data_IF_232916395901
#
_entry.id   IF_232916395901
#
_cell.length_a   1.000
_cell.length_b   1.000
_cell.length_c   1.000
_cell.angle_alpha   90.00
_cell.angle_beta   90.00
_cell.angle_gamma   90.00
#
_symmetry.space_group_name_H-M   'P 1'
#
loop_
_entity.id
_entity.type
_entity.pdbx_description
1 polymer ?
#
# COMPACT_ATOMS: atom_id res chain seq x y z
N UNK A 1 -29.57 4.46 18.83
CA UNK A 1 -28.76 4.67 17.77
C UNK A 1 -27.99 4.18 17.07
N UNK A 2 -28.42 3.74 16.07
CA UNK A 2 -27.34 2.25 15.33
C UNK A 2 -26.36 3.38 15.17
N UNK A 3 -24.94 2.79 15.30
CA UNK A 3 -24.07 3.86 14.65
C UNK A 3 -23.78 3.43 12.66
N UNK A 4 -23.73 4.21 12.30
CA UNK A 4 -23.89 3.86 10.60
C UNK A 4 -22.63 3.48 10.10
N UNK A 5 -21.40 3.69 10.76
CA UNK A 5 -19.94 3.83 10.09
C UNK A 5 -19.17 2.41 11.16
N UNK A 6 -19.50 1.24 11.38
CA UNK A 6 -18.60 0.17 11.79
C UNK A 6 -17.49 -0.14 10.88
N UNK A 7 -16.05 0.25 10.61
CA UNK A 7 -15.45 -0.76 9.60
C UNK A 7 -15.64 -2.22 9.68
N UNK A 8 -15.75 -3.14 8.72
CA UNK A 8 -15.50 -4.49 9.13
C UNK A 8 -14.36 -4.62 9.56
N UNK A 9 -14.77 -6.37 10.86
CA UNK A 9 -12.68 -6.20 11.04
C UNK A 9 -11.64 -7.21 10.50
N UNK A 10 -10.92 -7.26 10.48
CA UNK A 10 -9.94 -7.42 9.62
C UNK A 10 -10.05 -9.58 9.40
N UNK A 11 -10.08 -9.64 8.21
CA UNK A 11 -10.64 -11.20 8.35
C UNK A 11 -9.11 -12.06 8.60
N UNK A 12 -9.54 -13.44 8.85
CA UNK A 12 -8.00 -14.40 9.42
C UNK A 12 -7.40 -14.29 8.40
N UNK A 13 -7.65 -14.27 6.71
CA UNK A 13 -7.52 -14.44 5.42
C UNK A 13 -6.32 -13.46 5.49
N UNK A 14 -6.73 -11.66 5.41
CA UNK A 14 -5.53 -10.46 5.61
C UNK A 14 -4.70 -10.93 6.79
N UNK A 15 -5.02 -11.17 8.01
CA UNK A 15 -4.06 -11.34 9.23
C UNK A 15 -2.84 -12.31 9.27
N UNK A 16 -3.22 -13.41 8.35
CA UNK A 16 -2.14 -14.54 7.81
C UNK A 16 -1.38 -13.95 6.42
N UNK A 17 -1.96 -12.85 5.91
CA UNK A 17 -1.24 -12.51 4.54
C UNK A 17 0.01 -11.10 5.37
N UNK A 18 -0.93 -10.39 6.17
CA UNK A 18 0.30 -9.22 6.72
C UNK A 18 1.44 -9.84 7.19
N UNK A 19 0.62 -11.28 8.18
CA UNK A 19 2.35 -11.59 8.91
C UNK A 19 3.48 -12.53 7.69
N UNK A 20 2.84 -12.81 6.87
CA UNK A 20 3.48 -13.64 5.60
C UNK A 20 4.17 -12.40 5.18
N UNK A 21 3.80 -10.95 4.72
CA UNK A 21 4.87 -10.07 3.82
C UNK A 21 5.77 -9.77 5.22
N UNK A 22 5.69 -9.93 6.34
CA UNK A 22 6.83 -9.34 7.40
C UNK A 22 6.50 -8.59 8.38
N UNK A 23 7.25 -8.76 9.89
CA UNK A 23 6.77 -7.98 11.21
C UNK A 23 6.88 -6.23 10.80
N UNK A 24 7.35 -5.65 9.96
CA UNK A 24 7.23 -4.50 9.30
C UNK A 24 5.98 -4.27 8.65
N UNK A 25 5.58 -4.76 8.89
CA UNK A 25 3.64 -4.57 8.13
C UNK A 25 2.62 -4.53 9.11
N UNK A 26 1.62 -3.71 9.28
CA UNK A 26 0.86 -3.96 10.34
C UNK A 26 -0.78 -3.41 9.32
N UNK A 27 -1.97 -3.88 10.40
CA UNK A 27 -2.92 -4.08 10.09
C UNK A 27 -3.73 -2.54 10.15
N UNK A 28 -3.84 -1.59 9.31
CA UNK A 28 -4.76 -0.31 9.98
C UNK A 28 -6.41 -0.04 9.09
N UNK A 29 -6.88 1.49 9.48
CA UNK A 29 -7.85 1.74 8.58
C UNK A 29 -7.37 2.73 8.18
N UNK A 30 -7.61 2.72 6.61
CA UNK A 30 -7.32 4.05 5.58
C UNK A 30 -8.81 3.97 4.64
N UNK A 31 -9.09 5.43 4.46
CA UNK A 31 -10.60 5.44 3.69
C UNK A 31 -11.41 4.60 4.30
N UNK A 32 -11.91 4.15 5.45
CA UNK A 32 -12.80 3.32 6.26
C UNK A 32 -12.73 1.77 5.69
N UNK A 33 -11.41 1.85 5.00
CA UNK A 33 -10.85 0.02 4.66
C UNK A 33 -9.91 -0.25 5.43
N UNK A 34 -10.21 -1.50 5.97
CA UNK A 34 -8.49 -2.42 6.53
C UNK A 34 -7.99 -2.71 5.29
N UNK A 35 -6.57 -1.89 5.38
CA UNK A 35 -5.69 -2.40 4.81
C UNK A 35 -4.56 -2.76 5.48
N UNK A 36 -3.62 -3.51 4.48
CA UNK A 36 -2.18 -3.71 5.24
C UNK A 36 -1.35 -2.82 4.90
N UNK A 37 -0.34 -2.15 5.87
CA UNK A 37 0.05 -1.11 5.97
C UNK A 37 1.87 -1.27 6.32
N UNK A 38 2.49 -0.09 5.74
CA UNK A 38 4.35 -0.30 6.12
C UNK A 38 4.53 0.91 5.86
N UNK A 39 5.14 1.54 7.02
CA UNK A 39 5.74 3.02 6.72
C UNK A 39 7.74 2.07 6.42
N UNK A 40 7.79 3.09 5.63
CA UNK A 40 9.36 2.58 5.45
C UNK A 40 10.68 3.48 6.04
N UNK A 41 10.08 4.39 6.92
CA UNK A 41 10.77 5.09 7.79
C UNK A 41 11.40 6.64 7.40
N UNK A 42 11.09 6.54 6.02
CA UNK A 42 12.08 7.83 5.26
C UNK A 42 10.96 8.64 4.30
N UNK A 43 9.92 8.62 5.16
CA UNK A 43 8.68 9.87 4.77
C UNK A 43 8.09 9.37 3.45
N UNK A 44 7.86 7.62 3.40
CA UNK A 44 7.37 7.15 2.53
C UNK A 44 6.66 5.97 2.98
N UNK A 45 5.59 5.58 2.34
CA UNK A 45 4.22 4.46 3.03
C UNK A 45 3.80 3.49 2.18
N UNK A 46 3.79 2.16 2.36
CA UNK A 46 2.93 1.43 1.49
C UNK A 46 1.53 0.94 2.05
N UNK A 47 0.53 1.16 1.54
CA UNK A 47 -0.86 0.62 1.55
C UNK A 47 -1.08 -0.47 0.83
N UNK A 48 -1.46 -1.79 0.80
CA UNK A 48 -1.87 -2.37 0.26
C UNK A 48 -3.84 -2.60 0.55
N UNK A 49 -4.18 -2.37 -0.62
CA UNK A 49 -5.90 -2.29 -0.36
C UNK A 49 -6.55 -3.78 -0.87
N UNK A 50 -7.95 -4.09 -0.92
CA UNK A 50 -8.45 -4.87 -1.45
C UNK A 50 -8.90 -6.13 -0.72
N UNK A 51 -7.79 -7.11 0.06
CA UNK A 51 -7.20 -7.89 0.58
C UNK A 51 -7.88 -8.28 1.76
N UNK A 52 -9.19 -7.28 2.46
CA UNK A 52 -9.81 -7.71 3.69
C UNK A 52 -10.73 -8.38 3.03
N UNK A 53 -10.73 -9.84 2.28
CA UNK A 53 -11.80 -10.47 1.60
C UNK A 53 -11.48 -11.64 2.44
N UNK A 54 -12.57 -12.92 1.95
CA UNK A 54 -12.57 -14.49 2.01
C UNK A 54 -11.83 -15.11 0.83
N UNK A 55 -11.65 -14.07 -0.14
CA UNK A 55 -11.22 -14.65 -1.79
C UNK A 55 -9.91 -14.52 -1.65
N UNK A 56 -9.01 -15.49 -2.14
CA UNK A 56 -7.67 -15.38 -1.99
C UNK A 56 -7.45 -15.13 -3.89
N UNK A 57 -8.69 -14.92 -4.64
CA UNK A 57 -8.59 -14.47 -5.97
C UNK A 57 -8.58 -13.15 -6.60
N UNK A 58 -8.84 -12.45 -5.32
CA UNK A 58 -9.51 -11.00 -5.14
C UNK A 58 -7.93 -10.38 -5.46
N UNK A 59 -7.83 -9.49 -6.43
CA UNK A 59 -6.47 -8.31 -6.56
C UNK A 59 -6.72 -7.30 -5.61
N UNK A 60 -4.90 -7.07 -5.39
CA UNK A 60 -4.88 -6.02 -4.73
C UNK A 60 -4.71 -4.50 -5.41
N UNK A 61 -4.59 -3.80 -4.78
CA UNK A 61 -4.06 -2.03 -5.08
C UNK A 61 -3.06 -1.78 -4.21
N UNK A 62 -1.78 -1.48 -4.65
CA UNK A 62 -0.75 -0.93 -3.73
C UNK A 62 -0.76 0.55 -3.87
N UNK A 63 -0.69 1.10 -2.83
CA UNK A 63 0.02 2.81 -3.24
C UNK A 63 0.76 2.97 -2.65
N UNK A 64 1.90 3.91 -2.88
CA UNK A 64 3.36 4.34 -2.47
C UNK A 64 3.01 5.71 -1.80
N UNK A 65 2.63 5.92 -0.91
CA UNK A 65 2.44 7.56 -0.20
C UNK A 65 3.74 8.24 0.11
N UNK A 66 3.66 9.42 -0.21
CA UNK A 66 4.62 10.24 0.23
C UNK A 66 3.96 11.29 1.36
N UNK A 67 4.90 11.76 2.69
CA UNK A 67 4.59 12.33 3.06
C UNK A 67 2.93 12.61 4.16
N UNK A 68 2.59 11.02 3.80
CA UNK A 68 1.62 10.56 4.39
C UNK A 68 0.14 11.59 3.49
N UNK A 69 0.67 11.93 3.08
CA UNK A 69 -0.40 12.64 2.09
C UNK A 69 -0.67 12.58 0.54
N UNK A 70 -0.14 12.38 -0.30
CA UNK A 70 0.19 12.63 -1.42
C UNK A 70 0.48 10.76 -2.06
N UNK A 71 -0.14 10.07 -2.97
CA UNK A 71 -0.06 9.24 -3.21
C UNK A 71 0.84 9.39 -4.50
N UNK A 72 1.77 8.88 -4.53
CA UNK A 72 2.93 9.01 -6.26
C UNK A 72 3.15 7.86 -6.81
N UNK A 73 2.77 6.62 -6.54
CA UNK A 73 2.69 5.91 -7.35
C UNK A 73 1.92 4.83 -7.18
N UNK A 74 0.94 4.13 -8.04
CA UNK A 74 0.11 3.37 -7.59
C UNK A 74 0.02 1.55 -8.58
N UNK A 75 0.13 0.49 -7.80
CA UNK A 75 -0.24 -0.71 -8.92
C UNK A 75 -1.23 -1.23 -8.62
N UNK A 76 -1.74 -1.83 -9.55
CA UNK A 76 -3.94 -2.15 -9.66
C UNK A 76 -3.27 -3.02 -9.84
N UNK A 77 -4.37 -4.26 -10.20
CA UNK A 77 -4.76 -5.89 -10.02
C UNK A 77 -3.65 -7.12 -10.24
N UNK A 78 -3.29 -6.31 -8.35
CA UNK A 78 -1.93 -7.00 -8.12
C UNK A 78 -2.46 -8.18 -7.55
N UNK A 79 -1.41 -9.70 -8.02
CA UNK A 79 -2.20 -11.29 -7.81
C UNK A 79 -1.50 -11.06 -6.04
N UNK A 80 -2.40 -11.59 -5.24
CA UNK A 80 -1.76 -11.70 -3.32
C UNK A 80 -0.98 -12.42 -3.66
N UNK A 81 -0.05 -12.89 -4.11
CA UNK A 81 1.17 -14.29 -4.42
C UNK A 81 2.07 -13.24 -4.53
N UNK A 82 1.93 -11.88 -5.38
CA UNK A 82 3.09 -11.24 -6.08
C UNK A 82 2.77 -10.00 -5.45
N UNK A 83 2.22 -9.88 -4.21
CA UNK A 83 2.35 -8.48 -3.46
C UNK A 83 3.60 -8.27 -2.87
N UNK A 84 4.25 -9.55 -2.23
CA UNK A 84 5.97 -9.19 -1.86
C UNK A 84 6.39 -8.67 -2.35
N UNK A 85 6.49 -9.05 -4.21
CA UNK A 85 7.49 -9.00 -5.16
C UNK A 85 7.29 -7.13 -5.33
N UNK A 86 6.29 -6.84 -5.23
CA UNK A 86 5.55 -5.65 -5.47
C UNK A 86 5.73 -4.17 -4.90
N UNK A 87 6.30 -4.90 -3.57
CA UNK A 87 6.00 -3.73 -2.52
C UNK A 87 7.63 -3.94 -2.86
N UNK A 88 8.33 -4.72 -2.79
CA UNK A 88 9.67 -4.67 -2.70
C UNK A 88 10.68 -4.40 -3.92
N UNK A 89 9.81 -4.02 -5.27
CA UNK A 89 9.91 -2.94 -5.99
C UNK A 89 10.03 -1.58 -5.96
N UNK A 90 8.30 -1.42 -4.66
CA UNK A 90 8.36 0.25 -4.25
C UNK A 90 9.41 0.33 -3.66
N UNK A 91 9.74 -0.37 -2.93
CA UNK A 91 11.32 -0.30 -2.06
C UNK A 91 12.53 0.31 -2.81
N UNK A 92 12.60 -0.33 -3.88
CA UNK A 92 13.61 -0.35 -4.54
C UNK A 92 13.55 1.31 -5.45
N UNK A 93 12.77 1.38 -5.64
CA UNK A 93 12.10 2.44 -6.15
C UNK A 93 12.44 4.04 -5.14
N UNK A 94 11.62 3.54 -4.07
CA UNK A 94 11.86 4.64 -2.75
C UNK A 94 13.40 5.15 -2.75
N UNK A 95 14.33 4.00 -2.80
CA UNK A 95 15.72 3.92 -2.23
C UNK A 95 16.32 4.61 -3.54
N UNK A 96 16.11 4.63 -4.71
CA UNK A 96 16.39 5.50 -5.53
C UNK A 96 15.81 7.05 -6.33
N UNK A 97 15.15 7.38 -5.09
CA UNK A 97 14.21 8.92 -5.26
C UNK A 97 15.17 9.80 -4.82
N UNK A 98 14.81 10.97 -5.54
CA UNK A 98 15.85 12.02 -5.37
C UNK A 98 14.59 13.11 -5.26
N UNK A 99 14.91 14.51 -5.08
CA UNK A 99 14.09 15.90 -4.67
C UNK A 99 14.05 16.10 -6.21
N UNK A 100 15.08 15.66 -6.85
CA UNK A 100 14.65 16.22 -8.25
C UNK A 100 14.06 15.23 -9.49
N UNK A 101 13.70 13.83 -8.96
CA UNK A 101 12.63 13.34 -9.51
C UNK A 101 10.76 14.03 -9.47
N UNK A 102 10.90 14.42 -8.33
CA UNK A 102 9.42 15.40 -8.18
C UNK A 102 9.39 17.10 -9.16
N UNK A 103 8.55 17.26 -9.62
CA UNK A 103 7.79 18.55 -9.93
C UNK A 103 7.40 19.59 -8.72
N UNK A 104 7.22 20.82 -9.15
CA UNK A 104 7.47 21.92 -8.18
C UNK A 104 6.27 21.89 -7.42
N UNK A 105 5.15 21.02 -7.96
CA UNK A 105 3.85 20.97 -7.00
C UNK A 105 4.04 19.53 -6.48
N UNK A 106 5.26 18.65 -6.43
CA UNK A 106 6.09 17.56 -5.29
C UNK A 106 5.42 16.30 -6.28
N UNK A 107 4.94 16.15 -7.43
CA UNK A 107 4.26 14.93 -7.88
C UNK A 107 5.41 14.40 -8.40
N UNK A 108 5.35 12.72 -8.78
CA UNK A 108 6.98 12.05 -9.30
C UNK A 108 6.58 12.58 -10.80
N UNK A 109 7.77 12.84 -11.31
CA UNK A 109 7.87 12.65 -12.67
C UNK A 109 7.44 11.62 -13.25
N UNK A 110 7.14 11.69 -14.93
CA UNK A 110 6.57 10.75 -15.64
C UNK A 110 7.67 10.01 -15.97
N UNK A 111 8.98 9.88 -16.23
CA UNK A 111 9.68 9.98 -16.24
C UNK A 111 10.07 8.82 -15.55
N UNK A 112 9.97 8.51 -14.33
CA UNK A 112 10.30 7.07 -12.99
C UNK A 112 8.52 6.88 -13.07
N UNK A 113 8.14 6.90 -13.66
CA UNK A 113 6.65 6.21 -13.60
C UNK A 113 6.58 4.36 -14.62
N UNK A 114 7.24 4.33 -15.38
CA UNK A 114 7.35 3.20 -15.65
C UNK A 114 7.97 1.89 -14.96
N UNK A 115 7.10 1.26 -14.72
CA UNK A 115 7.46 0.05 -13.80
C UNK A 115 6.92 -0.78 -14.43
#
# INVERSE_FOLDING_TARGET
>A
MSNIWTVSKATEHMKRLCKELGPEYSITIIDLEQVIYRDLGNGYDIEISGVNTSSQRKKATLYLWKDRHRIIKIIREVSQDDIAACSDRLCTLVGGLADADFDEDGFLREARTAL
#
